data_IF_551574255338
#
_entry.id   IF_551574255338
#
_cell.length_a   1.000
_cell.length_b   1.000
_cell.length_c   1.000
_cell.angle_alpha   90.00
_cell.angle_beta   90.00
_cell.angle_gamma   90.00
#
_symmetry.space_group_name_H-M   'P 1'
#
loop_
_entity.id
_entity.type
_entity.pdbx_description
1 polymer ?
2 non-polymer ?
#
# COMPACT_ATOMS: atom_id res chain seq x y z
N UNK A 1 3.35 23.39 13.85
CA UNK A 1 3.27 21.91 13.85
C UNK A 1 3.81 21.38 12.52
N UNK A 2 4.07 22.29 11.57
CA UNK A 2 4.60 21.89 10.28
C UNK A 2 5.96 21.23 10.48
N UNK A 3 6.56 21.49 11.63
CA UNK A 3 7.85 20.91 11.95
C UNK A 3 7.79 19.41 11.67
N UNK A 4 6.67 18.80 12.05
CA UNK A 4 6.48 17.38 11.85
C UNK A 4 6.46 17.04 10.34
N UNK A 5 5.88 17.95 9.55
CA UNK A 5 5.81 17.77 8.10
C UNK A 5 7.17 17.49 7.54
N UNK A 6 8.17 18.15 8.08
CA UNK A 6 9.53 17.95 7.65
C UNK A 6 9.99 16.52 7.95
N UNK A 7 9.57 15.98 9.09
CA UNK A 7 9.98 14.63 9.47
C UNK A 7 9.37 13.61 8.54
N UNK A 8 8.08 13.72 8.37
CA UNK A 8 7.36 12.81 7.48
C UNK A 8 7.97 12.95 6.10
N UNK A 9 8.30 14.19 5.80
CA UNK A 9 8.90 14.55 4.54
C UNK A 9 10.28 13.91 4.36
N UNK A 10 11.17 14.05 5.34
CA UNK A 10 12.50 13.47 5.21
C UNK A 10 12.46 11.95 5.37
N UNK A 11 11.81 11.50 6.41
CA UNK A 11 11.72 10.07 6.65
C UNK A 11 11.03 9.46 5.46
N UNK A 12 10.01 10.14 4.97
CA UNK A 12 9.26 9.66 3.81
C UNK A 12 10.12 9.64 2.55
N UNK A 13 10.82 10.73 2.26
CA UNK A 13 11.67 10.77 1.07
C UNK A 13 12.73 9.70 1.20
N UNK A 14 13.12 9.43 2.43
CA UNK A 14 14.12 8.43 2.73
C UNK A 14 13.50 7.05 2.68
N UNK A 15 12.24 7.00 3.09
CA UNK A 15 11.49 5.76 3.12
C UNK A 15 11.37 5.17 1.73
N UNK A 16 10.94 5.99 0.78
CA UNK A 16 10.82 5.52 -0.59
C UNK A 16 12.21 5.26 -1.16
N UNK A 17 13.12 6.16 -0.86
CA UNK A 17 14.47 6.02 -1.34
C UNK A 17 15.08 4.75 -0.79
N UNK A 18 14.81 4.50 0.49
CA UNK A 18 15.34 3.33 1.14
C UNK A 18 14.57 2.07 0.73
N UNK A 19 13.24 2.17 0.70
CA UNK A 19 12.41 1.00 0.37
C UNK A 19 12.68 0.47 -1.03
N UNK A 20 12.77 1.35 -2.00
CA UNK A 20 13.00 0.89 -3.36
C UNK A 20 14.30 0.09 -3.39
N UNK A 21 15.23 0.48 -2.52
CA UNK A 21 16.52 -0.18 -2.41
C UNK A 21 16.42 -1.47 -1.59
N UNK A 22 15.53 -1.50 -0.61
CA UNK A 22 15.41 -2.68 0.23
C UNK A 22 15.12 -3.94 -0.62
N UNK A 23 15.72 -5.08 -0.31
CA UNK A 23 15.49 -6.34 -1.09
C UNK A 23 14.02 -6.75 -1.19
N UNK A 24 13.68 -7.38 -2.32
CA UNK A 24 12.33 -7.85 -2.56
C UNK A 24 11.42 -6.75 -3.08
N UNK A 25 11.81 -5.50 -2.85
CA UNK A 25 11.01 -4.38 -3.29
C UNK A 25 11.28 -4.04 -4.76
N UNK A 26 10.20 -3.75 -5.49
CA UNK A 26 10.31 -3.37 -6.90
C UNK A 26 9.67 -2.00 -7.05
N UNK A 27 10.42 -1.03 -7.56
CA UNK A 27 9.91 0.34 -7.72
C UNK A 27 9.41 0.60 -9.11
N UNK A 28 8.36 1.41 -9.18
CA UNK A 28 7.74 1.76 -10.46
C UNK A 28 7.93 3.25 -10.77
N UNK A 29 7.67 3.66 -12.00
CA UNK A 29 7.82 5.09 -12.40
C UNK A 29 6.88 5.99 -11.61
N UNK A 30 5.73 5.44 -11.22
CA UNK A 30 4.73 6.19 -10.48
C UNK A 30 5.26 6.48 -9.07
N UNK A 31 6.33 5.79 -8.71
CA UNK A 31 6.94 5.94 -7.40
C UNK A 31 6.37 4.89 -6.46
N UNK A 32 5.45 4.08 -6.96
CA UNK A 32 4.84 3.04 -6.15
C UNK A 32 5.79 1.85 -6.10
N UNK A 33 6.00 1.31 -4.90
CA UNK A 33 6.90 0.17 -4.74
C UNK A 33 6.17 -1.00 -4.10
N UNK A 34 6.44 -2.20 -4.61
CA UNK A 34 5.82 -3.41 -4.06
C UNK A 34 6.84 -4.50 -3.85
N UNK A 35 6.62 -5.27 -2.79
CA UNK A 35 7.49 -6.36 -2.43
C UNK A 35 6.68 -7.61 -2.25
N UNK A 36 7.15 -8.69 -2.85
CA UNK A 36 6.44 -9.97 -2.79
C UNK A 36 6.85 -10.79 -1.58
N UNK A 37 5.98 -10.82 -0.59
CA UNK A 37 6.23 -11.60 0.61
C UNK A 37 6.11 -13.07 0.25
N UNK A 38 5.09 -13.36 -0.56
CA UNK A 38 4.81 -14.72 -1.00
C UNK A 38 4.32 -14.69 -2.44
N UNK A 39 4.94 -15.50 -3.29
CA UNK A 39 4.54 -15.56 -4.70
C UNK A 39 3.42 -16.58 -4.88
N UNK A 40 2.37 -16.19 -5.58
CA UNK A 40 1.23 -17.07 -5.84
C UNK A 40 1.03 -17.24 -7.34
N UNK A 41 1.28 -16.15 -8.08
CA UNK A 41 1.15 -16.16 -9.52
C UNK A 41 -0.27 -16.56 -9.94
N UNK A 42 -1.25 -16.23 -9.09
CA UNK A 42 -2.63 -16.55 -9.39
C UNK A 42 -3.33 -15.42 -10.13
N UNK A 43 -4.64 -15.48 -10.09
CA UNK A 43 -5.48 -14.48 -10.72
C UNK A 43 -5.35 -13.16 -9.97
N UNK A 44 -6.08 -12.17 -10.43
CA UNK A 44 -6.08 -10.84 -9.81
C UNK A 44 -6.98 -9.89 -10.62
N UNK A 45 -7.51 -8.87 -9.98
CA UNK A 45 -8.51 -7.93 -10.60
C UNK A 45 -7.96 -6.74 -11.36
N UNK A 46 -8.80 -6.22 -12.25
CA UNK A 46 -8.50 -5.03 -13.02
C UNK A 46 -8.96 -3.81 -12.25
N UNK A 47 -8.68 -2.65 -12.80
CA UNK A 47 -9.04 -1.40 -12.18
C UNK A 47 -10.50 -1.35 -11.79
N UNK A 48 -11.32 -2.13 -12.50
CA UNK A 48 -12.76 -2.13 -12.25
C UNK A 48 -13.25 -3.40 -11.56
N UNK A 49 -12.39 -4.39 -11.44
CA UNK A 49 -12.80 -5.65 -10.80
C UNK A 49 -12.69 -5.50 -9.29
N UNK A 50 -13.29 -6.43 -8.55
CA UNK A 50 -13.25 -6.37 -7.08
C UNK A 50 -12.28 -7.40 -6.54
N UNK A 51 -11.70 -7.07 -5.39
CA UNK A 51 -10.70 -7.92 -4.78
C UNK A 51 -11.02 -8.21 -3.32
N UNK A 52 -10.41 -9.27 -2.77
CA UNK A 52 -10.60 -9.62 -1.36
C UNK A 52 -9.22 -9.77 -0.73
N UNK A 53 -8.92 -8.96 0.31
CA UNK A 53 -7.57 -9.01 0.91
C UNK A 53 -7.54 -8.68 2.41
N UNK A 54 -6.41 -9.02 3.06
CA UNK A 54 -6.18 -8.65 4.48
C UNK A 54 -4.94 -7.75 4.49
N UNK A 55 -4.81 -6.81 5.44
CA UNK A 55 -3.65 -5.93 5.40
C UNK A 55 -3.37 -5.17 6.70
N UNK A 56 -2.12 -4.66 6.80
CA UNK A 56 -1.70 -3.81 7.93
C UNK A 56 -1.14 -2.51 7.39
N UNK A 57 -1.62 -1.37 7.90
CA UNK A 57 -1.14 -0.07 7.42
C UNK A 57 -0.35 0.66 8.49
N UNK A 58 0.80 1.23 8.10
CA UNK A 58 1.61 1.96 9.06
C UNK A 58 2.35 3.13 8.43
N UNK A 59 2.89 3.97 9.30
CA UNK A 59 3.67 5.14 8.87
C UNK A 59 5.12 4.74 8.61
N UNK A 60 5.83 5.63 7.94
CA UNK A 60 7.25 5.39 7.64
C UNK A 60 8.04 5.26 8.92
N UNK A 61 7.52 5.88 9.96
CA UNK A 61 8.15 5.93 11.27
C UNK A 61 7.68 4.78 12.16
N UNK A 62 6.84 3.92 11.61
CA UNK A 62 6.35 2.76 12.35
C UNK A 62 5.03 3.03 13.07
N UNK A 63 4.52 4.26 13.01
CA UNK A 63 3.25 4.55 13.67
C UNK A 63 2.11 3.83 12.95
N UNK A 64 1.63 2.74 13.56
CA UNK A 64 0.55 1.99 12.95
C UNK A 64 -0.77 2.70 13.16
N UNK A 65 -1.40 3.05 12.05
CA UNK A 65 -2.68 3.76 12.10
C UNK A 65 -3.85 2.90 11.68
N UNK A 66 -3.55 1.75 11.12
CA UNK A 66 -4.62 0.83 10.72
C UNK A 66 -4.09 -0.57 10.51
N UNK A 67 -4.97 -1.56 10.69
CA UNK A 67 -4.57 -2.94 10.50
C UNK A 67 -5.76 -3.86 10.27
N UNK A 68 -5.49 -4.97 9.57
CA UNK A 68 -6.52 -5.96 9.24
C UNK A 68 -5.91 -7.35 9.15
N UNK A 69 -4.73 -7.44 8.56
CA UNK A 69 -4.08 -8.73 8.43
C UNK A 69 -3.79 -9.29 9.80
N UNK A 70 -3.64 -8.40 10.78
CA UNK A 70 -3.39 -8.85 12.13
C UNK A 70 -4.54 -9.78 12.53
N UNK A 71 -5.75 -9.34 12.16
CA UNK A 71 -6.94 -10.13 12.40
C UNK A 71 -6.94 -11.29 11.41
N UNK A 72 -6.41 -11.03 10.22
CA UNK A 72 -6.33 -12.04 9.18
C UNK A 72 -7.65 -12.21 8.46
N UNK A 73 -8.53 -11.22 8.61
CA UNK A 73 -9.85 -11.29 7.97
C UNK A 73 -9.88 -10.41 6.70
N UNK A 74 -10.07 -10.99 5.52
CA UNK A 74 -10.07 -10.21 4.26
C UNK A 74 -11.14 -9.13 4.19
N UNK A 75 -10.81 -8.11 3.40
CA UNK A 75 -11.70 -6.98 3.15
C UNK A 75 -11.92 -6.90 1.66
N UNK A 76 -13.11 -6.46 1.22
CA UNK A 76 -13.38 -6.38 -0.21
C UNK A 76 -13.34 -4.95 -0.71
N UNK A 77 -12.56 -4.74 -1.78
CA UNK A 77 -12.44 -3.43 -2.38
C UNK A 77 -12.50 -3.51 -3.86
N UNK A 78 -12.99 -2.45 -4.45
CA UNK A 78 -13.03 -2.34 -5.88
C UNK A 78 -11.77 -1.59 -6.25
N UNK A 79 -10.97 -2.20 -7.10
CA UNK A 79 -9.71 -1.60 -7.48
C UNK A 79 -9.91 -0.14 -7.87
N UNK A 80 -11.11 0.22 -8.33
CA UNK A 80 -11.36 1.60 -8.74
C UNK A 80 -11.59 2.52 -7.56
N UNK A 81 -12.02 1.96 -6.44
CA UNK A 81 -12.29 2.76 -5.24
C UNK A 81 -11.10 2.76 -4.28
N UNK A 82 -10.12 1.90 -4.52
CA UNK A 82 -8.97 1.76 -3.62
C UNK A 82 -7.93 2.87 -3.82
N UNK A 83 -6.99 2.99 -2.86
CA UNK A 83 -5.95 4.03 -2.95
C UNK A 83 -5.18 3.85 -4.27
N UNK A 84 -4.70 4.91 -4.91
CA UNK A 84 -3.97 4.78 -6.21
C UNK A 84 -2.88 3.72 -6.17
N UNK A 85 -2.08 3.73 -5.12
CA UNK A 85 -1.00 2.76 -5.02
C UNK A 85 -1.57 1.35 -5.10
N UNK A 86 -2.61 1.15 -4.31
CA UNK A 86 -3.30 -0.12 -4.26
C UNK A 86 -3.94 -0.43 -5.62
N UNK A 87 -4.45 0.61 -6.27
CA UNK A 87 -5.12 0.43 -7.54
C UNK A 87 -4.28 -0.40 -8.50
N UNK A 88 -3.06 0.04 -8.73
CA UNK A 88 -2.16 -0.65 -9.64
C UNK A 88 -1.62 -1.96 -9.05
N UNK A 89 -1.27 -1.94 -7.78
CA UNK A 89 -0.69 -3.12 -7.12
C UNK A 89 -1.59 -4.36 -7.18
N UNK A 90 -2.88 -4.21 -6.88
CA UNK A 90 -3.78 -5.36 -6.90
C UNK A 90 -3.77 -5.97 -8.28
N UNK A 91 -3.77 -5.11 -9.29
CA UNK A 91 -3.79 -5.53 -10.67
C UNK A 91 -2.51 -6.30 -11.00
N UNK A 92 -1.46 -6.05 -10.23
CA UNK A 92 -0.17 -6.73 -10.45
C UNK A 92 0.05 -7.83 -9.44
N UNK A 93 -0.75 -7.86 -8.38
CA UNK A 93 -0.58 -8.86 -7.33
C UNK A 93 -1.36 -10.16 -7.65
N UNK A 94 -0.71 -11.26 -7.99
CA UNK A 94 -1.42 -12.55 -8.28
C UNK A 94 -2.10 -13.14 -7.05
N UNK A 95 -3.21 -13.80 -7.28
CA UNK A 95 -3.96 -14.41 -6.18
C UNK A 95 -3.18 -15.51 -5.53
N UNK A 96 -3.15 -15.46 -4.20
CA UNK A 96 -2.43 -16.43 -3.41
C UNK A 96 -1.10 -15.82 -3.00
N UNK A 97 -0.70 -14.78 -3.73
CA UNK A 97 0.54 -14.09 -3.45
C UNK A 97 0.32 -12.99 -2.44
N UNK A 98 1.23 -12.90 -1.47
CA UNK A 98 1.15 -11.86 -0.44
C UNK A 98 2.24 -10.83 -0.67
N UNK A 99 1.84 -9.61 -0.99
CA UNK A 99 2.80 -8.54 -1.26
C UNK A 99 2.70 -7.43 -0.23
N UNK A 100 3.70 -6.56 -0.26
CA UNK A 100 3.76 -5.37 0.58
C UNK A 100 4.01 -4.21 -0.34
N UNK A 101 3.19 -3.16 -0.26
CA UNK A 101 3.37 -2.01 -1.13
C UNK A 101 3.54 -0.75 -0.31
N UNK A 102 4.48 0.06 -0.75
CA UNK A 102 4.83 1.30 -0.09
C UNK A 102 4.32 2.41 -0.98
N UNK A 103 3.21 3.00 -0.55
CA UNK A 103 2.53 4.01 -1.35
C UNK A 103 2.97 5.44 -1.11
N UNK A 104 3.55 6.08 -2.10
CA UNK A 104 3.94 7.50 -1.97
C UNK A 104 2.74 8.33 -1.48
N UNK A 105 3.00 9.30 -0.61
CA UNK A 105 1.90 10.10 -0.09
C UNK A 105 0.98 10.58 -1.21
N UNK A 106 1.56 10.86 -2.37
CA UNK A 106 0.76 11.32 -3.50
C UNK A 106 -0.17 10.22 -4.01
N UNK A 107 0.28 8.98 -3.88
CA UNK A 107 -0.53 7.84 -4.34
C UNK A 107 -1.27 7.20 -3.17
N UNK A 108 -1.12 7.76 -1.97
CA UNK A 108 -1.77 7.21 -0.77
C UNK A 108 -2.92 8.10 -0.27
N UNK A 109 -2.74 8.71 0.92
CA UNK A 109 -3.77 9.54 1.52
C UNK A 109 -3.54 11.02 1.28
N UNK A 110 -2.50 11.35 0.50
CA UNK A 110 -2.23 12.76 0.17
C UNK A 110 -0.97 13.29 0.86
N UNK A 111 -0.45 14.39 0.37
CA UNK A 111 0.76 15.06 0.94
C UNK A 111 0.44 15.79 2.24
N UNK A 112 -0.85 15.89 2.55
CA UNK A 112 -1.28 16.57 3.77
C UNK A 112 -1.68 15.55 4.82
N UNK A 113 -1.83 16.01 6.05
CA UNK A 113 -2.25 15.10 7.09
C UNK A 113 -3.72 14.76 6.89
N UNK A 114 -3.98 13.76 6.06
CA UNK A 114 -5.37 13.36 5.79
C UNK A 114 -5.74 12.12 6.59
N UNK A 115 -5.71 12.25 7.91
CA UNK A 115 -6.05 11.14 8.79
C UNK A 115 -5.67 11.43 10.24
N UNK A 116 -5.94 10.47 11.12
CA UNK A 116 -5.63 10.60 12.54
C UNK A 116 -4.12 10.81 12.75
N UNK A 117 -3.39 9.80 13.19
CA UNK A 117 -1.92 9.92 13.45
C UNK A 117 -1.19 10.28 12.17
N UNK A 118 -1.86 10.12 11.04
CA UNK A 118 -1.24 10.46 9.77
C UNK A 118 -1.01 11.96 9.79
N UNK A 119 0.25 12.34 9.81
CA UNK A 119 0.62 13.74 9.89
C UNK A 119 0.86 14.34 8.51
N UNK A 120 1.34 15.55 8.49
CA UNK A 120 1.62 16.27 7.22
C UNK A 120 2.70 15.57 6.37
N UNK A 121 2.48 15.50 5.06
CA UNK A 121 3.48 14.88 4.17
C UNK A 121 3.80 13.45 4.62
N UNK A 122 2.76 12.64 4.82
CA UNK A 122 2.94 11.25 5.27
C UNK A 122 2.88 10.25 4.12
N UNK A 123 3.87 9.38 4.07
CA UNK A 123 3.87 8.27 3.11
C UNK A 123 3.34 7.06 3.85
N UNK A 124 2.34 6.38 3.28
CA UNK A 124 1.75 5.22 3.95
C UNK A 124 2.10 3.92 3.20
N UNK A 125 2.27 2.85 3.98
CA UNK A 125 2.59 1.54 3.45
C UNK A 125 1.56 0.55 3.95
N UNK A 126 1.28 -0.47 3.14
CA UNK A 126 0.34 -1.50 3.55
C UNK A 126 0.80 -2.88 3.11
N UNK A 127 0.41 -3.90 3.88
CA UNK A 127 0.73 -5.26 3.55
C UNK A 127 -0.51 -5.81 2.90
N UNK A 128 -0.39 -6.36 1.70
CA UNK A 128 -1.59 -6.85 1.01
C UNK A 128 -1.50 -8.33 0.69
N UNK A 129 -2.43 -9.08 1.26
CA UNK A 129 -2.54 -10.52 1.06
C UNK A 129 -3.79 -10.80 0.24
N UNK A 130 -3.63 -11.48 -0.90
CA UNK A 130 -4.78 -11.75 -1.76
C UNK A 130 -5.40 -13.12 -1.49
N UNK A 131 -6.62 -13.11 -0.94
CA UNK A 131 -7.34 -14.34 -0.63
C UNK A 131 -8.29 -14.73 -1.77
N UNK A 132 -9.02 -13.76 -2.34
CA UNK A 132 -9.95 -14.07 -3.43
C UNK A 132 -10.15 -12.84 -4.33
N UNK A 133 -10.55 -13.09 -5.58
CA UNK A 133 -10.75 -12.01 -6.56
C UNK A 133 -12.09 -12.14 -7.26
N UNK A 134 -12.75 -11.00 -7.45
CA UNK A 134 -14.04 -10.97 -8.14
C UNK A 134 -13.83 -10.54 -9.59
N UNK A 135 -14.85 -9.92 -10.15
CA UNK A 135 -14.79 -9.43 -11.52
C UNK A 135 -16.03 -8.59 -11.83
N UNK A 136 -15.80 -7.48 -12.51
CA UNK A 136 -16.87 -6.57 -12.89
C UNK A 136 -17.78 -7.20 -13.94
N UNK A 137 -17.19 -7.59 -15.06
CA UNK A 137 -17.96 -8.20 -16.14
C UNK A 137 -17.14 -8.21 -17.43
X LIG B 1 -8.70 2.19 1.22
X LIG B 1 -8.87 2.35 -0.13
X LIG B 1 -9.48 2.64 2.06
X LIG B 1 -7.72 1.26 1.57
X LIG B 1 -7.88 0.05 0.66
X LIG B 1 -6.88 -1.04 0.97
X LIG B 1 -6.60 -1.19 2.47
X LIG B 1 -7.71 -0.58 3.32
X LIG B 1 -7.86 0.85 2.99
X LIG B 1 -8.04 1.79 3.93
X LIG B 1 -8.14 2.96 3.58
X LIG B 1 -8.17 1.49 5.28
X LIG B 1 -8.43 0.34 5.67
X LIG B 1 -8.28 2.56 6.16
X LIG B 1 -9.48 3.28 5.84
X LIG B 1 -8.34 2.10 7.51
X LIG B 1 -7.07 3.47 5.99
X LIG B 1 -7.23 4.73 6.82
X LIG B 1 -8.55 5.41 6.44
X LIG B 1 -9.67 4.42 6.69
X LIG B 1 -11.02 5.06 6.41
X LIG B 1 -11.13 5.49 4.95
X LIG B 1 -11.50 6.87 4.90
X LIG B 1 -12.09 4.73 4.29
X LIG B 1 -13.24 5.33 3.80
X LIG B 1 -14.22 4.62 3.13
X LIG B 1 -15.36 5.26 2.66
X LIG B 1 -16.35 4.56 1.98
X LIG B 1 -17.48 5.21 1.51
X LIG B 1 -18.49 4.51 0.85
X LIG B 1 -18.60 4.96 -0.61
X LIG B 1 -17.45 4.42 -1.46
X LIG B 1 -16.23 4.83 -0.94
X LIG B 1 -16.08 6.02 -0.64
X LIG B 1 -15.17 3.95 -0.77
X LIG B 1 -14.26 4.12 -1.86
X LIG B 1 -15.63 2.50 -0.72
X LIG B 1 -16.71 2.37 0.21
X LIG B 1 -14.58 1.68 -0.31
X LIG B 1 -13.34 1.83 -0.91
X LIG B 1 -12.25 1.04 -0.52
X LIG B 1 -11.44 1.72 0.38
X LIG B 1 -11.02 1.12 1.37
X LIG B 1 -11.18 3.08 0.26
X LIG B 1 -9.88 3.31 -0.48
X LIG B 1 -9.38 4.73 -0.30
X LIG B 1 -10.42 5.70 -0.85
X LIG B 1 -9.73 6.87 -1.54
X LIG B 1 -8.64 7.44 -0.65
X LIG B 1 -7.95 8.61 -1.34
X LIG B 1 -6.92 9.15 -0.51
X LIG B 1 -7.35 8.14 -2.65
X LIG B 1 -6.73 9.24 -3.33
X LIG B 1 -8.43 7.54 -3.55
X LIG B 1 -9.11 6.38 -2.84
X LIG B 1 -5.81 2.75 6.42
X LIG B 1 -11.86 3.37 4.10
X LIG B 1 -19.82 4.76 1.55
X LIG B 1 -17.59 4.95 -2.89
X LIG B 1 -14.90 0.47 0.32
X LIG B 1 -11.46 0.69 -1.78
X LIG B 1 -9.16 5.06 1.18
X LIG B 1 -11.05 7.47 3.68
X LIG B 1 -13.47 5.31 -1.68
X LIG B 1 -7.48 9.69 0.69
X LIG B 1 -6.75 1.70 1.39
X LIG B 1 -7.73 0.39 -0.36
X LIG B 1 -8.90 -0.34 0.75
X LIG B 1 -5.94 -0.77 0.48
X LIG B 1 -7.24 -1.98 0.58
X LIG B 1 -5.66 -0.71 2.72
X LIG B 1 -6.53 -2.26 2.69
X LIG B 1 -7.45 -0.69 4.37
X LIG B 1 -8.66 -1.09 3.12
X LIG B 1 -9.09 1.43 7.60
X LIG B 1 -6.96 3.74 4.93
X LIG B 1 -6.41 5.42 6.61
X LIG B 1 -7.25 4.48 7.88
X LIG B 1 -8.54 5.70 5.39
X LIG B 1 -8.69 6.30 7.07
X LIG B 1 -9.63 4.10 7.73
X LIG B 1 -11.14 5.93 7.05
X LIG B 1 -11.82 4.34 6.63
X LIG B 1 -10.17 5.36 4.47
X LIG B 1 -13.38 6.41 3.96
X LIG B 1 -14.06 3.56 2.88
X LIG B 1 -15.47 6.34 2.81
X LIG B 1 -16.27 3.47 1.88
X LIG B 1 -17.60 6.29 1.69
X LIG B 1 -18.26 3.44 0.88
X LIG B 1 -18.58 6.05 -0.63
X LIG B 1 -19.54 4.61 -1.02
X LIG B 1 -17.51 3.33 -1.49
X LIG B 1 -14.66 4.19 0.16
X LIG B 1 -15.97 2.19 -1.71
X LIG B 1 -17.17 1.49 0.06
X LIG B 1 -13.24 2.44 -1.80
X LIG B 1 -12.60 0.12 -0.07
X LIG B 1 -11.12 3.53 1.25
X LIG B 1 -11.98 3.56 -0.30
X LIG B 1 -10.06 3.18 -1.55
X LIG B 1 -8.43 4.86 -0.82
X LIG B 1 -11.05 6.08 -0.04
X LIG B 1 -11.05 5.19 -1.58
X LIG B 1 -10.46 7.66 -1.76
X LIG B 1 -9.08 7.79 0.29
X LIG B 1 -7.90 6.67 -0.43
X LIG B 1 -8.69 9.38 -1.54
X LIG B 1 -6.59 7.37 -2.45
X LIG B 1 -7.40 9.67 -3.94
X LIG B 1 -7.99 7.19 -4.47
X LIG B 1 -9.17 8.32 -3.77
X LIG B 1 -9.89 5.97 -3.48
X LIG B 1 -8.38 5.61 -2.62
X LIG B 1 -5.85 2.54 7.49
X LIG B 1 -4.94 3.37 6.21
X LIG B 1 -5.72 1.81 5.87
X LIG B 1 -11.31 2.97 4.95
X LIG B 1 -11.27 3.22 3.20
X LIG B 1 -12.81 2.84 4.00
X LIG B 1 -20.60 4.17 1.06
X LIG B 1 -20.08 5.81 1.48
X LIG B 1 -19.74 4.45 2.60
X LIG B 1 -16.77 4.55 -3.50
X LIG B 1 -17.53 6.04 -2.88
X LIG B 1 -18.54 4.64 -3.31
X LIG B 1 -15.99 0.39 0.41
X LIG B 1 -14.45 0.46 1.30
X LIG B 1 -14.51 -0.35 -0.28
X LIG B 1 -11.14 1.60 -2.28
X LIG B 1 -12.09 0.11 -2.46
X LIG B 1 -10.58 0.09 -1.50
X LIG B 1 -10.06 4.84 1.75
X LIG B 1 -8.92 6.12 1.29
X LIG B 1 -8.34 4.46 1.58
X LIG B 1 -11.52 6.96 2.83
X LIG B 1 -9.97 7.37 3.61
X LIG B 1 -11.33 8.53 3.67
X LIG B 1 -12.75 5.41 -2.49
X LIG B 1 -12.95 5.26 -0.73
X LIG B 1 -14.13 6.18 -1.68
X LIG B 1 -6.70 10.21 1.25
X LIG B 1 -7.87 8.88 1.30
X LIG B 1 -8.28 10.39 0.44
#
# INVERSE_FOLDING_TARGET
FNKKADENKVKGEAFLTENKNKPGVVVLPSGLQYKVINSGNGVKPGKSDTVTVEYTGRLIDGTVFDSTEKTGKPATFQVSQVIPGWTEALQLMPAGSTWEIYVPSGLAYGPRSVGGPIGPNETLIFKIHLISVKKSS
RAP C1 O1 O2 C2 C3 C4 C5 C6 N7 C8 O3 C9 O4 C10 O5 O6 C11 C12 C13 C14 C15 C16 O7 C17 C18 C19 C20 C21 C22 C23 C24 C25 C26 O8 C27 O9 C28 O10 C29 C30 C31 C32 O11 C33 C34 C35 C36 C37 C38 C39 O12 C40 O13 C41 C42 C43 C44 C45 C46 C47 C48 C49 C50 C51 C52 H2 H31A H32 H41 H42 H51 H52 H61 H62 HO6 H11 H121 H122 H131 H132 H14 H151 H152 H16 H18 H19 H20 H21 H22 H23 H241 H242 H25 H27 H28 HO1 H30 H31 H331 H332 H34 H35 H361 H362 H37 H381 H382 H39 H40 HO3 H411 H412 H421 H422 H431 H432 H433 H441 H442 H443 H451 H452 H453 H461 H462 H463 H471 H472 H473 H481 H482 H483 H491 H492 H493 H501 H502 H503 H511 H512 H513 H521 H522 H523
#
